data_IF_457294391486
#
_entry.id   IF_457294391486
#
_cell.length_a   1.000
_cell.length_b   1.000
_cell.length_c   1.000
_cell.angle_alpha   90.00
_cell.angle_beta   90.00
_cell.angle_gamma   90.00
#
_symmetry.space_group_name_H-M   'P 1'
#
loop_
_entity.id
_entity.type
_entity.pdbx_description
1 polymer ?
#
# COMPACT_ATOMS: atom_id res chain seq x y z
N UNK A 1 14.92 5.65 -12.46
CA UNK A 1 16.29 4.66 -12.50
C UNK A 1 17.37 4.91 -13.35
N UNK A 2 18.42 5.47 -13.27
CA UNK A 2 19.79 5.32 -13.50
C UNK A 2 19.95 4.11 -14.52
N UNK A 3 21.13 4.36 -15.58
CA UNK A 3 21.38 3.18 -16.08
C UNK A 3 21.90 1.40 -15.41
N UNK A 4 22.11 1.85 -14.35
CA UNK A 4 22.52 0.96 -13.10
C UNK A 4 21.20 0.40 -12.34
N UNK A 5 19.83 0.85 -12.94
CA UNK A 5 18.81 0.61 -12.30
C UNK A 5 18.75 1.09 -10.70
N UNK A 6 20.01 2.22 -10.41
CA UNK A 6 19.47 3.13 -8.86
C UNK A 6 18.25 3.95 -9.00
N UNK A 7 17.85 4.45 -8.13
CA UNK A 7 16.44 4.98 -7.68
C UNK A 7 17.49 6.29 -6.73
N UNK A 8 17.24 7.23 -6.82
CA UNK A 8 18.25 8.23 -6.31
C UNK A 8 17.58 9.79 -5.98
N UNK A 9 16.88 9.77 -4.70
CA UNK A 9 15.81 11.04 -4.89
C UNK A 9 14.79 10.79 -4.71
N UNK A 10 14.16 10.14 -5.43
CA UNK A 10 12.45 9.49 -5.54
C UNK A 10 11.47 9.64 -4.20
N UNK A 11 11.00 10.48 -3.68
CA UNK A 11 10.38 10.39 -2.64
C UNK A 11 9.14 8.84 -2.58
N UNK A 12 8.83 8.18 -3.81
CA UNK A 12 8.12 7.06 -3.86
C UNK A 12 8.85 6.12 -4.66
N UNK A 13 8.26 5.13 -4.22
CA UNK A 13 8.41 3.61 -4.70
C UNK A 13 7.16 2.80 -4.86
N UNK A 14 7.18 2.23 -6.14
CA UNK A 14 6.09 1.26 -6.58
C UNK A 14 6.59 0.02 -6.65
N UNK A 15 5.30 -0.81 -6.40
CA UNK A 15 6.22 -2.42 -6.18
C UNK A 15 4.96 -3.16 -6.74
N UNK A 16 5.03 -4.20 -7.86
CA UNK A 16 4.47 -5.06 -8.30
C UNK A 16 4.60 -6.18 -8.20
N UNK A 17 3.75 -7.33 -7.34
CA UNK A 17 3.64 -8.61 -7.45
C UNK A 17 2.78 -8.97 -8.51
N UNK A 18 3.72 -9.99 -9.31
CA UNK A 18 2.55 -10.49 -9.94
C UNK A 18 2.94 -12.11 -10.51
N UNK A 19 1.51 -12.50 -10.49
CA UNK A 19 1.48 -14.41 -10.30
C UNK A 19 1.84 -14.40 -11.86
N UNK A 20 3.17 -15.68 -12.10
CA UNK A 20 3.31 -15.69 -13.52
C UNK A 20 2.25 -16.54 -14.05
N UNK A 21 1.63 -17.26 -13.32
CA UNK A 21 0.87 -18.25 -13.85
C UNK A 21 -0.56 -17.46 -14.89
N UNK A 22 -1.30 -16.63 -13.97
CA UNK A 22 -1.95 -16.33 -14.40
C UNK A 22 -2.31 -14.45 -14.65
N UNK A 23 -1.33 -14.15 -14.92
CA UNK A 23 -0.74 -12.84 -15.02
C UNK A 23 -1.65 -11.51 -14.15
N UNK A 24 -2.23 -11.62 -13.17
CA UNK A 24 -2.55 -11.23 -11.97
C UNK A 24 -1.65 -10.38 -11.01
N UNK A 25 -1.74 -9.14 -10.38
CA UNK A 25 -0.82 -8.89 -9.82
C UNK A 25 -1.34 -7.88 -8.46
N UNK A 26 -0.89 -7.59 -7.51
CA UNK A 26 -1.22 -6.70 -6.48
C UNK A 26 -0.07 -5.58 -6.81
N UNK A 27 -0.46 -4.18 -6.50
CA UNK A 27 0.86 -3.26 -6.53
C UNK A 27 0.89 -2.65 -4.79
N UNK A 28 1.52 -2.22 -4.66
CA UNK A 28 1.74 -1.28 -3.42
C UNK A 28 2.78 -0.24 -4.34
N UNK A 29 2.55 0.97 -3.31
CA UNK A 29 2.92 2.38 -3.57
C UNK A 29 3.03 2.35 -2.15
N UNK A 30 4.58 3.13 -1.73
CA UNK A 30 5.65 3.81 -0.51
C UNK A 30 6.13 4.88 -0.89
N UNK A 31 5.31 5.79 0.05
CA UNK A 31 5.85 7.52 0.07
C UNK A 31 6.40 7.69 1.65
N UNK A 32 7.39 8.66 1.64
CA UNK A 32 7.98 9.41 2.76
C UNK A 32 6.43 10.30 2.81
N UNK A 33 6.29 9.79 4.43
CA UNK A 33 5.39 10.83 5.01
C UNK A 33 5.87 12.16 5.54
N UNK A 34 5.32 13.36 4.85
CA UNK A 34 5.55 14.75 5.29
C UNK A 34 4.16 15.25 5.50
N UNK A 35 4.28 16.20 6.06
CA UNK A 35 3.10 17.25 6.94
C UNK A 35 1.88 17.14 5.78
N UNK A 36 2.20 17.03 4.61
CA UNK A 36 1.13 17.28 3.62
C UNK A 36 0.63 16.23 3.00
N UNK A 37 1.81 14.89 2.97
CA UNK A 37 1.35 13.53 2.76
C UNK A 37 0.37 12.58 3.14
N UNK A 38 -1.11 13.57 3.70
CA UNK A 38 -1.92 12.14 4.38
C UNK A 38 -2.60 11.81 3.06
N UNK A 39 -2.92 10.47 3.40
CA UNK A 39 -4.52 9.97 2.11
C UNK A 39 -5.41 10.37 2.80
N UNK A 40 -6.46 11.21 1.54
CA UNK A 40 -7.35 11.37 2.12
C UNK A 40 -8.18 10.57 0.68
N UNK A 41 -9.33 9.83 1.08
CA UNK A 41 -9.83 8.97 0.06
C UNK A 41 -11.29 9.61 -0.07
N UNK A 42 -11.42 9.85 -1.95
CA UNK A 42 -13.16 10.08 -1.88
C UNK A 42 -13.74 9.11 -2.13
N UNK A 43 -13.49 7.73 -1.62
CA UNK A 43 -14.69 6.17 -1.84
C UNK A 43 -15.38 6.20 -0.93
N UNK A 44 -16.45 5.77 -1.25
CA UNK A 44 -17.93 5.70 -0.85
C UNK A 44 -18.08 4.87 0.47
N UNK A 45 -17.01 3.74 0.32
CA UNK A 45 -17.05 3.00 1.30
C UNK A 45 -15.58 2.63 2.26
N UNK A 46 -15.55 3.28 3.55
CA UNK A 46 -14.62 3.53 3.81
C UNK A 46 -14.77 3.04 5.63
N UNK A 47 -13.47 2.26 5.92
CA UNK A 47 -13.24 1.26 6.99
C UNK A 47 -11.98 1.28 7.97
N UNK A 48 -12.03 2.14 9.24
CA UNK A 48 -11.08 2.53 9.69
C UNK A 48 -10.47 1.52 10.60
N UNK A 49 -9.45 0.89 10.46
CA UNK A 49 -8.97 -0.30 11.08
C UNK A 49 -7.51 0.04 12.21
N UNK A 50 -6.75 -1.08 12.46
CA UNK A 50 -5.14 -1.26 13.03
C UNK A 50 -4.78 -2.28 12.44
N UNK A 51 -3.16 -1.30 11.85
CA UNK A 51 -2.18 -2.30 11.37
C UNK A 51 -0.92 -2.35 12.07
N UNK A 52 -0.52 -3.51 12.77
CA UNK A 52 0.57 -3.24 13.69
C UNK A 52 0.35 -1.91 15.05
N UNK A 53 -1.25 -1.87 15.38
CA UNK A 53 -1.07 -0.58 16.32
C UNK A 53 -1.35 0.68 15.73
N UNK A 54 -1.09 1.19 14.29
CA UNK A 54 -1.03 2.65 13.88
C UNK A 54 -2.45 1.88 12.89
N UNK A 55 -3.17 3.37 12.82
CA UNK A 55 -4.34 3.54 12.20
C UNK A 55 -4.08 3.35 10.43
N UNK A 56 -5.25 2.72 10.22
CA UNK A 56 -5.04 2.40 8.70
C UNK A 56 -6.57 2.29 7.91
N UNK A 57 -6.67 2.65 6.67
CA UNK A 57 -7.96 3.00 6.40
C UNK A 57 -8.08 1.72 4.62
N UNK A 58 -8.82 1.25 5.16
CA UNK A 58 -9.73 0.38 3.98
C UNK A 58 -10.44 1.00 3.40
N UNK A 59 -10.58 0.63 1.77
CA UNK A 59 -11.37 1.59 1.32
C UNK A 59 -11.81 0.70 -0.12
N UNK A 60 -12.92 0.73 -0.60
CA UNK A 60 -13.15 -0.16 -2.38
C UNK A 60 -12.94 -1.67 -2.02
N UNK A 61 -13.48 -2.28 -1.15
CA UNK A 61 -12.86 -3.51 0.06
C UNK A 61 -11.61 -3.85 -0.71
N UNK A 62 -10.37 -3.66 -0.88
CA UNK A 62 -9.01 -3.90 -1.60
C UNK A 62 -8.01 -2.75 -1.78
N UNK A 63 -8.67 -1.92 -0.85
CA UNK A 63 -7.23 -0.86 -1.26
C UNK A 63 -6.87 -0.86 0.59
N UNK A 64 -5.91 -0.39 0.90
CA UNK A 64 -5.38 -0.15 2.33
C UNK A 64 -4.17 0.94 2.58
N UNK A 65 -4.38 1.76 3.07
CA UNK A 65 -3.51 2.85 3.36
C UNK A 65 -3.31 2.71 4.82
N UNK A 66 -1.92 2.80 5.03
CA UNK A 66 -1.53 3.17 6.76
C UNK A 66 -0.49 3.75 6.41
N UNK A 67 0.17 4.42 7.55
CA UNK A 67 1.55 5.12 7.93
C UNK A 67 2.44 3.78 8.71
N UNK A 68 3.27 3.52 8.68
CA UNK A 68 4.13 3.00 9.04
C UNK A 68 6.13 3.27 9.17
N UNK A 69 6.70 4.27 10.70
CA UNK A 69 7.79 4.15 10.36
C UNK A 69 8.42 5.80 9.88
N UNK A 70 7.36 6.66 9.54
CA UNK A 70 7.64 7.39 8.59
C UNK A 70 7.36 7.37 6.89
N UNK A 71 7.06 6.35 6.97
CA UNK A 71 6.39 5.92 5.64
C UNK A 71 5.04 5.58 5.64
N UNK A 72 4.42 6.09 4.70
CA UNK A 72 2.99 5.68 4.20
C UNK A 72 2.94 4.47 3.15
N UNK A 73 1.96 3.92 3.28
CA UNK A 73 2.21 2.62 2.53
C UNK A 73 0.86 2.81 1.84
N UNK A 74 0.40 2.51 0.04
CA UNK A 74 -1.16 2.05 0.18
C UNK A 74 -1.00 0.54 -0.78
N UNK A 75 -1.41 -0.29 -0.41
CA UNK A 75 -1.62 -1.30 -0.89
C UNK A 75 -3.24 -1.78 -1.54
N UNK A 76 -2.56 -2.17 -3.11
CA UNK A 76 -4.24 -2.08 -4.23
C UNK A 76 -4.29 -3.79 -4.43
N UNK A 77 -5.14 -4.38 -3.71
CA UNK A 77 -5.51 -5.94 -3.93
C UNK A 77 -5.83 -6.04 -4.83
N UNK A 78 -6.46 -5.12 -6.01
CA UNK A 78 -7.34 -5.28 -6.97
C UNK A 78 -8.62 -6.67 -6.99
N UNK A 79 -9.54 -6.75 -5.92
CA UNK A 79 -10.01 -8.07 -6.11
C UNK A 79 -9.28 -9.64 -5.92
N UNK A 80 -8.27 -9.23 -6.38
CA UNK A 80 -7.44 -10.65 -6.36
C UNK A 80 -7.22 -11.42 -5.00
N UNK A 81 -7.17 -10.45 -4.07
CA UNK A 81 -6.95 -11.09 -2.93
C UNK A 81 -8.04 -10.47 -1.89
N UNK A 82 -8.02 -11.34 -0.90
CA UNK A 82 -8.89 -11.36 -0.07
C UNK A 82 -8.89 -10.88 1.15
N UNK A 83 -9.82 -9.41 1.39
CA UNK A 83 -9.35 -8.19 2.61
C UNK A 83 -8.93 -8.82 3.74
N UNK A 84 -8.81 -10.15 4.04
CA UNK A 84 -7.83 -10.59 5.24
C UNK A 84 -6.41 -10.98 5.10
N UNK A 85 -6.38 -11.74 3.79
CA UNK A 85 -5.04 -11.46 3.89
C UNK A 85 -4.27 -10.29 3.12
N UNK A 86 -4.65 -9.07 2.80
CA UNK A 86 -4.60 -7.87 2.32
C UNK A 86 -4.18 -7.31 3.99
N UNK A 87 -4.71 -7.65 4.78
CA UNK A 87 -4.85 -7.48 6.56
C UNK A 87 -3.42 -7.69 6.82
N UNK A 88 -3.18 -9.43 6.44
CA UNK A 88 -1.97 -9.91 6.66
C UNK A 88 -0.45 -9.64 6.33
N UNK A 89 -1.01 -9.19 4.62
CA UNK A 89 0.37 -8.58 4.07
C UNK A 89 0.76 -7.30 4.94
N UNK A 90 -0.06 -6.06 4.95
CA UNK A 90 0.55 -5.26 5.80
C UNK A 90 0.73 -5.56 7.24
N UNK A 91 0.43 -5.91 7.75
CA UNK A 91 0.64 -6.76 9.55
C UNK A 91 1.99 -7.48 9.29
N UNK A 92 2.70 -8.17 8.62
CA UNK A 92 3.90 -8.62 7.34
C UNK A 92 4.89 -7.33 7.95
N UNK A 93 4.69 -6.49 7.68
CA UNK A 93 5.72 -5.32 7.18
C UNK A 93 6.08 -4.66 8.90
N UNK A 94 7.52 -4.54 9.08
CA UNK A 94 8.05 -4.31 10.40
C UNK A 94 9.00 -3.41 10.11
#
# INVERSE_FOLDING_TARGET
KDENGVVENSKVVGLYFANEETGKFIYMQQRVAEEDAGYVTGADEVEELKINGQDAVLYGDSNLDWEYNGVIYMLVGRGEIAKDELIKIAESIK
#
